data_IF_691986368429
#
_entry.id   IF_691986368429
#
_cell.length_a   1.000
_cell.length_b   1.000
_cell.length_c   1.000
_cell.angle_alpha   90.00
_cell.angle_beta   90.00
_cell.angle_gamma   90.00
#
_symmetry.space_group_name_H-M   'P 1'
#
loop_
_entity.id
_entity.type
_entity.pdbx_description
1 polymer ?
#
# COMPACT_ATOMS: atom_id res chain seq x y z
N UNK A 1 -8.70 -75.42 -3.80
CA UNK A 1 -8.70 -74.71 -2.79
C UNK A 1 -6.87 -75.19 -2.51
N UNK A 2 -6.03 -74.21 -2.11
CA UNK A 2 -6.13 -72.53 -1.79
C UNK A 2 -4.97 -71.53 -2.42
N UNK A 3 -5.43 -70.73 -3.00
CA UNK A 3 -4.81 -69.49 -3.32
C UNK A 3 -5.52 -68.54 -2.42
N UNK A 4 -4.56 -68.38 -1.15
CA UNK A 4 -4.82 -67.00 -0.60
C UNK A 4 -3.94 -67.00 0.61
N UNK A 5 -2.68 -67.02 0.40
CA UNK A 5 -1.74 -66.14 1.49
C UNK A 5 -0.99 -64.94 1.23
N UNK A 6 -1.65 -64.04 0.46
CA UNK A 6 -1.53 -62.15 0.33
C UNK A 6 -2.35 -61.88 1.18
N UNK A 7 -1.76 -61.52 2.33
CA UNK A 7 -2.29 -60.32 3.60
C UNK A 7 -1.13 -60.29 4.46
N UNK A 8 -0.16 -60.09 4.50
CA UNK A 8 0.75 -59.33 5.88
C UNK A 8 1.48 -57.94 4.96
N UNK A 9 1.01 -57.41 3.77
CA UNK A 9 1.26 -55.56 4.13
C UNK A 9 0.80 -54.75 4.99
N UNK A 10 1.42 -54.79 6.16
CA UNK A 10 0.44 -53.64 7.41
C UNK A 10 1.15 -52.47 6.28
N UNK A 11 -0.59 -51.62 6.18
CA UNK A 11 -0.06 -50.64 5.09
C UNK A 11 0.60 -49.32 6.65
N UNK A 12 1.30 -48.49 6.22
CA UNK A 12 1.97 -47.52 6.52
C UNK A 12 0.63 -46.70 7.50
N UNK A 13 0.62 -46.67 8.31
CA UNK A 13 -0.26 -45.43 8.98
C UNK A 13 -0.79 -44.27 8.71
N UNK A 14 -2.02 -44.22 8.22
CA UNK A 14 -2.29 -42.84 7.27
C UNK A 14 -1.51 -41.53 8.29
N UNK A 15 -1.05 -40.79 7.75
CA UNK A 15 -0.43 -39.89 8.05
C UNK A 15 -1.54 -38.87 8.84
N UNK A 16 -1.28 -38.74 9.54
CA UNK A 16 -2.75 -37.48 10.08
C UNK A 16 -2.11 -36.54 9.60
N UNK A 17 -3.40 -35.61 9.50
CA UNK A 17 -3.34 -34.61 8.44
C UNK A 17 -2.77 -33.25 9.36
N UNK A 18 -1.57 -32.95 9.07
CA UNK A 18 -0.41 -32.15 9.65
C UNK A 18 -1.29 -30.85 9.78
N UNK A 19 -1.65 -30.49 11.40
CA UNK A 19 -2.56 -28.91 11.16
C UNK A 19 -1.89 -27.87 11.04
N UNK A 20 -2.22 -27.16 10.21
CA UNK A 20 -1.42 -25.96 9.89
C UNK A 20 -1.19 -25.32 10.71
N UNK A 21 0.01 -24.98 11.05
CA UNK A 21 0.23 -24.04 12.32
C UNK A 21 0.18 -22.77 11.87
N UNK A 22 0.03 -21.63 12.46
CA UNK A 22 -0.07 -20.30 12.43
C UNK A 22 1.03 -19.66 11.89
N UNK A 23 1.69 -20.16 13.25
CA UNK A 23 3.43 -19.72 12.97
C UNK A 23 4.41 -19.65 11.37
N UNK A 24 3.76 -20.72 11.05
CA UNK A 24 4.64 -20.86 9.71
C UNK A 24 4.06 -20.14 8.35
N UNK A 25 2.66 -19.84 8.55
CA UNK A 25 1.89 -18.60 7.59
C UNK A 25 2.42 -17.51 7.87
N UNK A 26 2.74 -16.89 9.20
CA UNK A 26 3.59 -16.11 9.64
C UNK A 26 4.89 -15.84 8.89
N UNK A 27 5.65 -16.89 9.05
CA UNK A 27 6.95 -16.65 8.55
C UNK A 27 7.31 -16.73 6.76
N UNK A 28 6.30 -17.72 6.15
CA UNK A 28 5.94 -17.40 4.73
C UNK A 28 5.29 -15.58 4.05
N UNK A 29 4.69 -15.13 5.40
CA UNK A 29 4.50 -13.63 5.06
C UNK A 29 5.41 -12.64 5.22
N UNK A 30 5.88 -13.40 6.44
CA UNK A 30 7.52 -12.13 6.76
C UNK A 30 8.08 -12.29 5.36
N UNK A 31 8.53 -13.38 4.70
CA UNK A 31 9.81 -13.96 3.87
C UNK A 31 9.14 -12.92 2.65
N UNK A 32 7.66 -13.09 2.04
CA UNK A 32 7.26 -12.40 1.18
C UNK A 32 7.30 -11.13 0.98
N UNK A 33 6.83 -9.85 2.76
CA UNK A 33 7.08 -8.87 2.81
C UNK A 33 8.58 -8.65 2.05
N UNK A 34 9.35 -9.25 2.97
CA UNK A 34 10.82 -9.20 3.08
C UNK A 34 11.18 -8.37 1.62
N UNK A 35 11.08 -9.84 0.80
CA UNK A 35 11.22 -10.00 -0.84
C UNK A 35 10.36 -8.71 -1.60
N UNK A 36 9.32 -8.09 -1.29
CA UNK A 36 8.51 -7.50 -2.07
C UNK A 36 9.64 -6.19 -1.55
N UNK A 37 9.08 -5.29 -0.39
CA UNK A 37 10.25 -4.15 -0.69
C UNK A 37 11.63 -4.25 -0.51
N UNK A 38 11.92 -4.99 -0.52
CA UNK A 38 13.63 -5.14 -0.71
C UNK A 38 13.79 -5.26 -2.72
N UNK A 39 12.79 -4.96 -3.73
CA UNK A 39 12.51 -5.10 -4.87
C UNK A 39 13.23 -4.07 -5.25
N UNK A 40 13.61 -3.59 -5.95
CA UNK A 40 14.36 -1.83 -6.42
C UNK A 40 13.05 -1.45 -7.57
N UNK A 41 11.94 -2.31 -8.12
CA UNK A 41 11.01 -1.65 -8.60
C UNK A 41 9.90 -0.76 -7.39
N UNK A 42 9.92 -1.71 -6.18
CA UNK A 42 8.86 -1.49 -5.31
C UNK A 42 9.84 -0.38 -4.34
N UNK A 43 10.82 -0.17 -4.24
CA UNK A 43 11.71 0.89 -3.88
C UNK A 43 11.49 1.80 -4.81
N UNK A 44 11.47 2.04 -6.18
CA UNK A 44 11.14 3.25 -6.97
C UNK A 44 10.21 3.66 -6.89
N UNK A 45 8.73 2.86 -6.94
CA UNK A 45 7.23 3.24 -6.65
C UNK A 45 6.90 3.80 -5.45
N UNK A 46 7.69 3.54 -4.24
CA UNK A 46 7.71 4.08 -3.31
C UNK A 46 8.58 5.55 -3.42
N UNK A 47 9.69 5.77 -4.24
CA UNK A 47 10.17 6.54 -4.24
C UNK A 47 9.28 7.82 -4.98
N UNK A 48 8.79 7.24 -6.19
CA UNK A 48 8.11 8.39 -7.09
C UNK A 48 7.06 8.65 -6.39
N UNK A 49 6.29 7.85 -5.39
CA UNK A 49 5.11 8.32 -4.30
C UNK A 49 5.90 9.41 -3.04
N UNK A 50 6.80 9.23 -2.90
CA UNK A 50 7.32 10.33 -1.86
C UNK A 50 7.70 11.53 -2.58
N UNK A 51 8.01 11.39 -4.15
CA UNK A 51 8.54 12.83 -4.75
C UNK A 51 7.55 13.59 -5.12
N UNK A 52 6.05 12.66 -5.32
CA UNK A 52 4.85 13.77 -5.50
C UNK A 52 4.32 15.19 -4.41
N UNK A 53 4.58 14.85 -2.86
CA UNK A 53 3.88 15.46 -1.99
C UNK A 53 5.30 16.85 -2.27
N UNK A 54 6.42 16.67 -2.47
CA UNK A 54 7.52 17.22 -2.35
C UNK A 54 7.38 17.90 -3.46
N UNK A 55 7.25 17.55 -4.86
CA UNK A 55 7.00 18.49 -5.70
C UNK A 55 5.75 19.56 -5.41
N UNK A 56 4.43 18.86 -5.12
CA UNK A 56 3.53 19.72 -4.97
C UNK A 56 3.81 21.13 -3.84
N UNK A 57 4.43 20.42 -2.67
CA UNK A 57 4.84 21.24 -1.58
C UNK A 57 5.99 22.75 -2.05
N UNK A 58 6.89 21.85 -2.99
CA UNK A 58 7.72 23.41 -3.49
C UNK A 58 7.09 23.87 -4.43
N UNK A 59 6.40 23.11 -5.09
CA UNK A 59 5.51 24.46 -6.30
C UNK A 59 4.39 25.36 -5.52
N UNK A 60 3.92 24.99 -4.47
CA UNK A 60 3.31 25.84 -3.97
C UNK A 60 3.65 26.77 -2.82
N UNK A 61 4.54 26.54 -2.42
CA UNK A 61 5.71 27.65 -1.95
C UNK A 61 6.43 28.74 -2.38
N UNK A 62 7.05 28.14 -3.71
CA UNK A 62 7.23 29.24 -5.13
C UNK A 62 6.30 29.69 -5.83
N UNK A 63 5.06 29.62 -6.04
CA UNK A 63 3.70 30.30 -6.11
C UNK A 63 3.37 31.42 -5.74
N UNK A 64 3.69 30.96 -3.83
CA UNK A 64 2.98 31.97 -2.73
C UNK A 64 4.59 33.19 -2.41
N UNK A 65 5.54 32.78 -2.63
CA UNK A 65 6.90 33.42 -2.44
C UNK A 65 6.99 34.58 -3.62
N UNK A 66 6.55 34.60 -4.66
CA UNK A 66 6.79 35.67 -5.95
C UNK A 66 6.18 36.77 -6.04
N UNK A 67 5.09 36.46 -5.32
CA UNK A 67 4.16 37.38 -5.22
C UNK A 67 2.72 37.68 -6.44
N UNK A 68 2.86 36.60 -7.31
CA UNK A 68 1.92 36.20 -8.23
C UNK A 68 0.57 35.35 -6.90
N UNK A 69 -0.36 35.89 -6.79
CA UNK A 69 -1.88 35.51 -6.39
C UNK A 69 -1.74 34.81 -7.52
N UNK A 70 -2.32 33.16 -7.24
CA UNK A 70 -2.69 32.41 -8.37
C UNK A 70 -3.86 33.24 -9.55
N UNK A 71 -3.30 33.85 -10.26
CA UNK A 71 -3.96 34.05 -11.73
C UNK A 71 -4.73 33.19 -12.05
N UNK A 72 -6.48 33.63 -11.76
CA UNK A 72 -7.51 32.86 -11.90
C UNK A 72 -7.57 32.42 -13.23
N UNK A 73 -7.31 31.22 -13.33
CA UNK A 73 -7.36 30.01 -14.69
C UNK A 73 -8.21 29.01 -14.55
N UNK A 74 -9.68 29.19 -14.01
CA UNK A 74 -10.66 27.48 -13.94
C UNK A 74 -10.29 26.98 -12.42
N UNK A 75 -10.94 27.10 -11.51
CA UNK A 75 -11.19 26.40 -10.30
C UNK A 75 -11.29 24.66 -10.41
N UNK A 76 -10.12 23.76 -10.61
CA UNK A 76 -10.65 22.71 -10.60
C UNK A 76 -9.09 21.84 -9.64
N UNK A 77 -8.76 22.81 -8.99
CA UNK A 77 -8.20 22.04 -7.83
C UNK A 77 -8.47 22.09 -6.61
N UNK A 78 -7.94 20.53 -5.63
CA UNK A 78 -8.62 20.60 -4.47
C UNK A 78 -8.78 21.54 -3.68
N UNK A 79 -9.66 21.73 -2.72
CA UNK A 79 -9.70 22.85 -2.26
C UNK A 79 -8.76 23.46 -1.27
N UNK A 80 -7.94 22.37 -0.63
CA UNK A 80 -6.92 21.93 0.35
C UNK A 80 -5.76 23.02 -0.03
N UNK A 81 -5.67 22.92 -1.66
CA UNK A 81 -3.90 23.85 -1.99
C UNK A 81 -4.32 25.25 -1.70
N UNK A 82 -5.17 25.85 -1.78
CA UNK A 82 -5.19 27.27 -1.41
C UNK A 82 -4.85 27.42 0.43
N UNK A 83 -5.20 26.30 1.38
CA UNK A 83 -5.03 26.20 2.33
C UNK A 83 -3.73 25.69 3.05
N UNK A 84 -3.22 24.76 2.19
CA UNK A 84 -1.12 24.45 2.40
C UNK A 84 -0.47 25.58 2.98
N UNK A 85 -0.89 26.73 2.47
CA UNK A 85 -0.06 27.98 2.99
C UNK A 85 -0.17 28.61 4.79
N UNK A 86 -1.44 28.44 5.04
CA UNK A 86 -2.41 28.51 5.98
C UNK A 86 -1.42 27.27 7.10
N UNK A 87 -1.67 26.15 6.77
CA UNK A 87 -1.15 24.82 7.89
C UNK A 87 -0.35 24.24 6.70
N UNK A 88 0.52 23.85 7.13
CA UNK A 88 1.33 22.42 6.36
C UNK A 88 0.94 21.33 6.55
N UNK A 89 0.11 21.28 7.35
CA UNK A 89 -0.89 19.75 7.33
C UNK A 89 -1.58 19.50 6.46
N UNK A 90 -2.15 20.60 5.89
CA UNK A 90 -3.23 20.58 4.49
C UNK A 90 -2.03 19.80 3.06
N UNK A 91 -0.90 19.93 3.32
CA UNK A 91 -0.30 19.28 1.80
C UNK A 91 -0.63 17.85 1.92
N UNK A 92 -0.51 17.49 3.19
CA UNK A 92 -0.97 15.96 3.27
C UNK A 92 -2.64 15.11 2.92
N UNK A 93 -3.58 16.03 3.39
CA UNK A 93 -4.66 16.04 2.48
C UNK A 93 -4.41 15.90 0.78
N UNK A 94 -3.99 17.04 0.45
CA UNK A 94 -3.86 17.52 -0.72
C UNK A 94 -3.29 16.22 -1.50
N UNK A 95 -1.75 15.69 -1.00
CA UNK A 95 -0.86 14.68 -2.05
C UNK A 95 -1.56 13.89 -1.97
N UNK A 96 -2.23 13.41 -0.75
CA UNK A 96 -3.45 12.19 -0.47
C UNK A 96 -4.14 11.97 -1.85
N UNK A 97 -5.13 13.22 -2.03
CA UNK A 97 -6.22 13.58 -2.72
C UNK A 97 -5.51 13.48 -4.50
N UNK A 98 -4.53 14.35 -4.81
CA UNK A 98 -3.66 14.20 -5.90
C UNK A 98 -3.11 12.82 -6.43
N UNK A 99 -2.53 11.78 -5.37
CA UNK A 99 -2.76 10.26 -5.43
C UNK A 99 -2.50 9.82 -5.62
N UNK A 100 -4.12 9.67 -5.38
CA UNK A 100 -5.42 8.62 -5.43
C UNK A 100 -6.06 8.01 -6.75
N UNK A 101 -6.17 9.10 -7.61
CA UNK A 101 -6.85 8.76 -8.51
C UNK A 101 -5.57 7.97 -9.84
N UNK A 102 -4.28 8.26 -9.39
CA UNK A 102 -3.50 7.39 -10.63
C UNK A 102 -2.71 7.02 -10.15
N UNK A 103 -1.58 7.71 -9.38
CA UNK A 103 -0.37 6.68 -8.57
C UNK A 103 -0.47 5.84 -7.85
N UNK A 104 -1.41 5.89 -6.94
CA UNK A 104 -1.77 4.99 -5.85
C UNK A 104 -1.95 3.50 -6.58
N UNK A 105 -3.71 3.73 -7.27
CA UNK A 105 -3.59 2.59 -8.29
C UNK A 105 -2.87 1.70 -9.34
N UNK A 106 -1.80 2.60 -9.52
CA UNK A 106 -0.73 2.37 -10.87
C UNK A 106 0.23 1.78 -9.91
N UNK A 107 0.72 2.03 -8.59
CA UNK A 107 1.45 1.73 -7.96
C UNK A 107 1.17 -0.06 -7.56
N UNK A 108 -0.28 0.21 -6.63
CA UNK A 108 -1.03 -1.09 -6.46
C UNK A 108 -0.83 -2.13 -7.63
N UNK A 109 -1.68 -2.15 -8.86
CA UNK A 109 -1.56 -2.71 -10.10
C UNK A 109 -0.18 -3.14 -10.26
N UNK A 110 0.76 -2.57 -10.29
CA UNK A 110 2.04 -3.06 -10.89
C UNK A 110 2.55 -4.45 -9.76
N UNK A 111 2.18 -3.95 -8.51
CA UNK A 111 3.05 -4.78 -7.29
C UNK A 111 2.21 -5.87 -7.44
N UNK A 112 0.46 -5.62 -7.33
CA UNK A 112 -0.08 -7.11 -7.77
C UNK A 112 0.13 -8.07 -8.86
N UNK A 113 0.34 -7.12 -10.27
CA UNK A 113 1.14 -8.13 -11.59
C UNK A 113 2.67 -8.33 -11.42
N UNK A 114 3.09 -8.08 -10.73
CA UNK A 114 4.36 -8.96 -10.14
C UNK A 114 4.43 -9.82 -9.55
N UNK A 115 3.71 -9.74 -8.47
CA UNK A 115 3.29 -10.75 -7.71
C UNK A 115 2.94 -12.01 -8.39
N UNK A 116 1.86 -12.08 -9.29
CA UNK A 116 1.34 -12.99 -10.04
C UNK A 116 1.97 -13.53 -10.99
N UNK A 117 3.02 -12.53 -11.89
CA UNK A 117 4.37 -13.02 -12.52
C UNK A 117 5.57 -13.94 -12.34
N UNK A 118 5.63 -13.23 -10.91
CA UNK A 118 6.97 -13.76 -10.26
C UNK A 118 6.48 -15.33 -9.82
N UNK A 119 5.27 -15.92 -10.04
CA UNK A 119 4.63 -17.28 -9.21
C UNK A 119 4.95 -17.82 -10.92
N UNK A 120 3.85 -17.44 -12.51
CA UNK A 120 4.38 -18.22 -13.14
C UNK A 120 5.83 -18.16 -13.93
N UNK A 121 6.54 -17.32 -13.67
CA UNK A 121 8.01 -17.60 -14.10
C UNK A 121 8.86 -18.48 -13.73
N UNK A 122 8.45 -18.88 -12.42
CA UNK A 122 9.39 -20.08 -11.52
C UNK A 122 9.23 -21.23 -11.96
N UNK A 123 8.31 -21.72 -12.74
CA UNK A 123 7.90 -23.03 -13.27
C UNK A 123 7.29 -23.73 -12.53
N UNK A 124 5.72 -23.35 -12.63
CA UNK A 124 4.66 -24.17 -12.84
C UNK A 124 3.67 -24.98 -13.04
N UNK A 125 4.45 -25.59 -13.98
CA UNK A 125 4.21 -26.77 -14.66
C UNK A 125 4.98 -27.89 -14.32
N UNK A 126 5.60 -27.77 -13.55
CA UNK A 126 6.53 -29.09 -12.90
C UNK A 126 6.25 -28.86 -11.55
N UNK A 127 5.94 -27.77 -10.81
CA UNK A 127 5.69 -27.85 -9.39
C UNK A 127 4.58 -27.86 -9.17
N UNK A 128 3.22 -27.95 -10.04
CA UNK A 128 2.17 -27.95 -10.07
C UNK A 128 1.77 -29.50 -9.83
N UNK A 129 2.66 -30.56 -10.10
CA UNK A 129 2.82 -32.27 -10.30
C UNK A 129 3.02 -32.54 -8.98
N UNK A 130 3.87 -32.10 -7.79
CA UNK A 130 4.50 -32.05 -6.81
C UNK A 130 4.38 -31.59 -5.11
N UNK A 131 3.68 -30.40 -5.54
CA UNK A 131 4.23 -29.89 -3.81
C UNK A 131 2.66 -29.63 -4.08
N UNK A 132 1.62 -30.04 -2.76
CA UNK A 132 0.44 -29.80 -2.21
C UNK A 132 0.85 -28.54 -1.03
N UNK A 133 1.34 -27.54 -2.01
CA UNK A 133 1.20 -25.84 -1.13
C UNK A 133 -0.61 -25.57 -1.60
N UNK A 134 -1.00 -25.31 -0.21
CA UNK A 134 -2.76 -25.75 -1.06
C UNK A 134 -2.91 -23.75 -1.81
N UNK A 135 -3.05 -23.44 -2.59
CA UNK A 135 -3.05 -22.33 -3.73
C UNK A 135 -4.03 -21.24 -2.68
N UNK A 136 -5.00 -21.46 -2.07
CA UNK A 136 -5.60 -20.66 -1.26
C UNK A 136 -4.64 -19.62 -0.22
N UNK A 137 -3.86 -20.54 0.31
CA UNK A 137 -3.10 -19.90 1.60
C UNK A 137 -1.94 -18.82 1.05
N UNK A 138 -1.49 -19.47 -0.16
CA UNK A 138 -0.64 -18.76 -1.33
C UNK A 138 -0.73 -17.46 -1.22
N UNK A 139 -2.01 -17.63 -2.38
CA UNK A 139 -3.40 -16.57 -2.76
C UNK A 139 -3.35 -15.84 -1.36
N UNK A 140 -3.51 -15.58 -0.62
CA UNK A 140 -4.05 -15.02 0.85
C UNK A 140 -2.85 -14.41 1.47
N UNK A 141 -1.39 -14.91 1.17
CA UNK A 141 -0.32 -14.05 1.88
C UNK A 141 0.12 -13.09 0.72
N UNK A 142 -0.04 -13.40 -0.27
CA UNK A 142 0.37 -12.70 -1.59
C UNK A 142 -0.89 -11.35 -1.14
N UNK A 143 -2.28 -11.64 -1.38
CA UNK A 143 -3.09 -10.68 -0.61
C UNK A 143 -2.66 -9.82 0.26
N UNK A 144 -2.53 -10.35 1.16
CA UNK A 144 -2.30 -9.89 2.50
C UNK A 144 -0.59 -9.09 2.34
N UNK A 145 0.20 -9.79 1.58
CA UNK A 145 1.59 -8.90 1.18
C UNK A 145 1.04 -7.13 0.20
N UNK A 146 0.20 -7.21 -0.79
CA UNK A 146 -0.42 -6.11 -1.25
C UNK A 146 -1.32 -5.24 -0.24
N UNK A 147 -1.84 -5.87 0.67
CA UNK A 147 -2.51 -4.86 1.34
C UNK A 147 -1.75 -4.34 2.09
N UNK A 148 -0.59 -5.06 2.97
CA UNK A 148 0.45 -4.18 3.22
C UNK A 148 1.15 -3.10 2.83
N UNK A 149 1.59 -3.17 1.13
CA UNK A 149 1.93 -2.42 0.60
C UNK A 149 1.29 -1.33 0.23
N UNK A 150 -0.30 -1.42 0.05
CA UNK A 150 -1.15 -0.23 0.10
C UNK A 150 -1.12 0.22 1.17
N UNK A 151 -1.03 0.43 2.30
CA UNK A 151 -1.30 0.90 3.65
C UNK A 151 0.54 1.75 3.78
N UNK A 152 1.60 0.96 3.24
CA UNK A 152 2.96 1.34 3.12
C UNK A 152 3.14 1.97 2.32
N UNK A 153 2.65 2.30 1.12
CA UNK A 153 2.28 3.72 -0.22
C UNK A 153 1.66 4.73 0.54
N UNK A 154 0.75 4.39 1.31
CA UNK A 154 -0.62 5.91 1.70
C UNK A 154 0.47 6.48 3.07
N UNK A 155 1.12 5.41 3.52
CA UNK A 155 1.70 6.29 4.55
C UNK A 155 3.13 7.01 4.73
N UNK A 156 3.89 6.37 2.99
CA UNK A 156 4.98 7.29 2.52
C UNK A 156 4.50 8.85 2.04
N UNK A 157 3.50 8.14 1.13
CA UNK A 157 2.68 9.62 0.62
C UNK A 157 2.80 10.89 2.10
N UNK A 158 1.73 10.16 2.83
CA UNK A 158 1.68 10.73 4.12
C UNK A 158 2.99 11.55 4.84
N UNK A 159 3.53 10.68 4.91
CA UNK A 159 5.04 10.92 5.82
C UNK A 159 5.42 12.15 4.97
N UNK A 160 6.13 11.97 4.07
CA UNK A 160 6.54 12.65 2.98
C UNK A 160 5.59 14.26 2.88
N UNK A 161 4.36 14.23 2.26
CA UNK A 161 3.91 15.07 2.83
C UNK A 161 4.13 16.01 3.99
N UNK A 162 3.73 15.44 5.06
CA UNK A 162 4.01 15.62 6.23
C UNK A 162 5.43 16.72 6.45
N UNK A 163 6.88 16.14 6.54
CA UNK A 163 7.85 16.06 6.48
C UNK A 163 7.78 17.68 5.44
N UNK A 164 7.63 17.93 4.33
CA UNK A 164 7.35 18.79 3.35
C UNK A 164 6.38 19.88 4.10
N UNK A 165 5.20 19.57 4.28
CA UNK A 165 4.26 20.37 5.11
C UNK A 165 5.08 21.67 5.99
N UNK A 166 5.66 20.69 7.02
CA UNK A 166 6.51 20.99 8.22
C UNK A 166 7.70 21.66 8.10
N UNK A 167 8.16 21.57 6.69
CA UNK A 167 9.69 22.43 6.56
C UNK A 167 9.62 23.70 6.11
N UNK A 168 8.22 24.00 4.43
CA UNK A 168 8.32 24.36 4.40
C UNK A 168 7.00 26.01 4.13
N UNK A 169 6.28 25.61 5.25
CA UNK A 169 4.83 26.01 6.13
C UNK A 169 4.39 25.80 7.13
N UNK A 170 4.11 26.93 8.09
CA UNK A 170 3.98 26.75 9.34
C UNK A 170 2.88 25.94 9.89
N UNK A 171 3.22 25.51 10.89
CA UNK A 171 2.55 24.28 11.60
C UNK A 171 1.53 25.03 12.97
N UNK A 172 0.64 25.08 12.92
CA UNK A 172 -0.25 25.49 14.14
C UNK A 172 -1.98 24.42 14.10
N UNK A 173 -2.71 25.58 14.67
CA UNK A 173 -4.11 24.68 14.49
C UNK A 173 -4.66 25.06 13.31
N UNK A 174 -5.16 24.06 13.11
CA UNK A 174 -6.11 23.91 11.70
C UNK A 174 -7.18 24.98 11.83
N UNK A 175 -6.90 26.16 11.15
CA UNK A 175 -8.72 26.82 10.99
C UNK A 175 -8.99 26.20 9.62
N UNK A 176 -10.00 25.39 10.16
CA UNK A 176 -11.22 25.07 8.57
C UNK A 176 -11.67 26.22 8.43
N UNK A 177 -12.32 25.94 6.91
CA UNK A 177 -13.05 26.85 6.37
C UNK A 177 -14.42 27.44 7.17
N UNK A 178 -15.09 26.66 8.20
CA UNK A 178 -15.99 26.81 9.12
C UNK A 178 -15.35 27.39 10.36
N UNK A 179 -14.45 27.57 10.13
CA UNK A 179 -13.92 28.83 11.22
C UNK A 179 -13.61 28.18 12.71
N UNK A 180 -13.48 26.53 12.65
CA UNK A 180 -13.24 26.02 13.76
C UNK A 180 -11.96 25.72 13.54
N UNK A 181 -11.06 25.53 15.07
CA UNK A 181 -10.01 25.63 15.06
C UNK A 181 -9.93 24.11 15.79
N UNK A 182 -9.23 23.26 14.74
CA UNK A 182 -9.05 21.99 15.50
C UNK A 182 -7.00 21.76 15.76
N UNK A 183 -6.71 21.14 16.67
CA UNK A 183 -5.61 20.93 17.07
C UNK A 183 -4.71 20.02 16.32
N UNK A 184 -3.63 20.60 16.19
CA UNK A 184 -2.51 20.31 15.50
C UNK A 184 -2.64 18.44 15.69
N UNK A 185 -3.02 18.01 17.06
CA UNK A 185 -2.87 16.18 17.52
C UNK A 185 -4.16 16.06 16.32
N UNK A 186 -5.02 16.45 16.51
CA UNK A 186 -6.60 15.84 15.61
C UNK A 186 -6.46 15.57 14.22
N UNK A 187 -5.70 16.77 14.13
CA UNK A 187 -5.43 16.88 12.54
C UNK A 187 -4.97 15.81 11.83
N UNK A 188 -3.60 15.30 12.94
CA UNK A 188 -2.86 14.09 12.36
C UNK A 188 -3.28 12.81 12.94
N UNK A 189 -4.10 12.66 14.03
CA UNK A 189 -5.17 11.28 13.54
C UNK A 189 -6.17 11.22 12.58
N UNK A 190 -6.94 12.85 12.04
CA UNK A 190 -7.59 12.29 10.59
C UNK A 190 -6.32 12.29 9.57
N UNK A 191 -5.29 12.37 9.48
CA UNK A 191 -4.26 12.55 8.30
C UNK A 191 -4.12 10.68 8.60
N UNK A 192 -3.50 10.03 9.60
CA UNK A 192 -3.57 8.35 10.04
C UNK A 192 -4.80 8.08 9.47
N UNK A 193 -6.20 8.16 9.53
CA UNK A 193 -7.48 7.92 9.42
C UNK A 193 -7.87 7.83 8.27
N UNK A 194 -7.14 8.89 7.02
CA UNK A 194 -7.44 8.80 5.70
C UNK A 194 -6.70 8.22 5.08
N UNK A 195 -5.17 8.54 5.13
CA UNK A 195 -4.38 7.50 4.90
C UNK A 195 -4.59 5.44 5.30
N UNK A 196 -5.30 5.35 6.20
CA UNK A 196 -5.76 3.79 5.89
C UNK A 196 -7.02 3.53 5.78
N UNK A 197 -7.91 4.33 5.33
CA UNK A 197 -9.62 4.92 4.37
C UNK A 197 -8.83 4.61 3.29
N UNK A 198 -8.05 4.88 2.52
CA UNK A 198 -7.17 5.23 1.22
C UNK A 198 -6.32 3.88 0.74
N UNK A 199 -5.73 3.29 1.98
CA UNK A 199 -5.29 2.36 1.60
C UNK A 199 -5.81 1.53 1.62
N UNK A 200 -7.71 1.10 2.30
CA UNK A 200 -8.66 -0.04 2.05
C UNK A 200 -9.46 0.34 1.12
N UNK A 201 -9.65 1.50 0.19
CA UNK A 201 -10.13 1.93 -0.82
C UNK A 201 -9.32 1.21 -2.02
N UNK A 202 -8.50 0.92 -1.91
CA UNK A 202 -7.37 -0.13 -2.94
C UNK A 202 -7.36 -1.30 -2.82
N UNK A 203 -8.18 -1.59 -1.73
CA UNK A 203 -8.23 -3.01 -1.66
C UNK A 203 -9.07 -3.87 -2.54
N UNK A 204 -10.04 -2.99 -3.56
CA UNK A 204 -10.33 -3.55 -5.37
C UNK A 204 -9.73 -3.56 -6.09
N UNK A 205 -8.89 -2.77 -6.07
CA UNK A 205 -7.37 -2.62 -7.22
C UNK A 205 -6.33 -3.87 -6.50
N UNK A 206 -6.37 -4.14 -5.64
CA UNK A 206 -5.29 -5.17 -4.95
C UNK A 206 -6.20 -7.10 -5.46
N UNK A 207 -6.99 -6.43 -4.96
CA UNK A 207 -8.30 -8.07 -5.53
C UNK A 207 -8.05 -8.42 -7.32
N UNK A 208 -8.49 -7.18 -7.75
CA UNK A 208 -8.47 -6.87 -9.40
C UNK A 208 -6.63 -7.73 -10.20
N UNK A 209 -5.93 -7.28 -8.96
CA UNK A 209 -4.53 -7.70 -9.96
C UNK A 209 -4.16 -8.87 -9.72
N UNK A 210 -4.82 -9.13 -8.57
CA UNK A 210 -4.45 -10.71 -7.56
C UNK A 210 -5.42 -12.10 -8.30
N UNK A 211 -6.40 -10.93 -8.99
CA UNK A 211 -7.47 -12.36 -9.35
C UNK A 211 -7.82 -12.33 -10.59
#
# INVERSE_FOLDING_TARGET
MSRAEAADLAAPGADAPARPNPLWSLGLLRNELAVTFRRWRTLALLGVLAAVPVLVGVAVRIETGDGSQVAGGGGEGPAFIAQITNNGLFLVFTALAATLPFFLPLAVGVVAGDAIAGESGSGTLRYLLVAPAGRTRLLLTKYATVMVFCLAATLVVAASALAVGALLFPLGDLTTISGTEITFTEGLGRALLIAVAVALSLTGVAALGLF
#
